data_IF_784226393605
#
_entry.id   IF_784226393605
#
_cell.length_a   1.000
_cell.length_b   1.000
_cell.length_c   1.000
_cell.angle_alpha   90.00
_cell.angle_beta   90.00
_cell.angle_gamma   90.00
#
_symmetry.space_group_name_H-M   'P 1'
#
loop_
_entity.id
_entity.type
_entity.pdbx_description
1 polymer ?
#
# COMPACT_ATOMS: atom_id res chain seq x y z
N UNK A 1 -5.46 6.32 7.63
CA UNK A 1 -4.17 5.95 6.73
C UNK A 1 -4.02 7.58 5.78
N UNK A 2 -3.18 8.86 6.58
CA UNK A 2 -3.36 10.01 6.47
C UNK A 2 -2.90 10.07 4.96
N UNK A 3 -2.65 9.55 4.33
CA UNK A 3 -1.75 9.85 2.69
C UNK A 3 -1.02 11.68 2.71
N UNK A 4 -0.22 11.89 3.67
CA UNK A 4 0.16 13.61 3.81
C UNK A 4 1.68 13.34 3.74
N UNK A 5 2.78 12.06 2.80
CA UNK A 5 4.09 12.13 2.87
C UNK A 5 4.69 12.85 1.94
N UNK A 6 4.03 13.57 1.06
CA UNK A 6 4.97 13.92 0.08
C UNK A 6 5.69 14.13 -1.03
N UNK A 7 5.45 13.05 -1.65
CA UNK A 7 6.61 12.54 -2.47
C UNK A 7 6.18 12.79 -3.79
N UNK A 8 7.61 13.03 -4.95
CA UNK A 8 7.10 13.04 -6.11
C UNK A 8 8.07 12.49 -6.97
N UNK A 9 7.73 11.51 -8.27
CA UNK A 9 8.87 10.92 -9.17
C UNK A 9 8.07 10.07 -9.57
N UNK A 10 8.66 8.97 -10.47
CA UNK A 10 8.25 7.55 -10.92
C UNK A 10 8.03 6.35 -10.51
N UNK A 11 7.52 6.08 -10.21
CA UNK A 11 8.03 4.26 -9.39
C UNK A 11 6.81 3.53 -10.24
N UNK A 12 8.05 2.19 -11.26
CA UNK A 12 7.15 1.10 -11.93
C UNK A 12 6.64 1.70 -13.43
N UNK A 13 7.09 2.88 -13.55
CA UNK A 13 6.84 3.55 -15.10
C UNK A 13 5.57 4.16 -14.63
N UNK A 14 5.13 4.76 -13.32
CA UNK A 14 3.98 5.58 -12.90
C UNK A 14 4.76 6.57 -12.36
N UNK A 15 4.06 7.85 -13.32
CA UNK A 15 4.54 9.48 -12.37
C UNK A 15 3.36 9.76 -11.45
N UNK A 16 3.84 10.01 -10.02
CA UNK A 16 3.01 10.13 -8.52
C UNK A 16 2.02 11.31 -9.52
N UNK A 17 2.15 11.95 -10.33
CA UNK A 17 1.12 12.98 -11.16
C UNK A 17 -0.17 12.73 -11.34
N UNK A 18 0.00 11.23 -11.58
CA UNK A 18 -1.49 10.99 -12.64
C UNK A 18 -2.08 10.63 -11.03
N UNK A 19 -2.06 10.87 -9.93
CA UNK A 19 -3.00 11.06 -8.96
C UNK A 19 -3.00 12.34 -8.48
N UNK A 20 -2.24 13.39 -8.59
CA UNK A 20 -2.42 14.58 -8.04
C UNK A 20 -3.97 15.17 -8.84
N UNK A 21 -4.44 16.18 -7.67
CA UNK A 21 -5.71 17.15 -7.78
C UNK A 21 -6.84 15.77 -8.22
N UNK A 22 -6.52 14.93 -7.69
CA UNK A 22 -7.97 13.69 -7.67
C UNK A 22 -8.64 14.17 -6.86
N UNK A 23 -10.25 14.24 -7.14
CA UNK A 23 -11.39 14.65 -6.77
C UNK A 23 -11.68 12.91 -5.55
N UNK A 24 -11.49 12.77 -4.32
CA UNK A 24 -11.41 11.64 -3.57
C UNK A 24 -12.36 12.13 -1.89
N UNK A 25 -12.49 11.42 -1.79
CA UNK A 25 -14.17 11.32 0.04
C UNK A 25 -15.06 12.54 -0.76
N UNK A 26 -15.33 12.81 -1.73
CA UNK A 26 -16.35 14.12 -1.75
C UNK A 26 -15.95 15.45 -1.57
N UNK A 27 -14.49 15.51 -1.67
CA UNK A 27 -13.76 17.20 -2.17
C UNK A 27 -13.59 17.31 -3.25
N UNK A 28 -14.13 17.79 -4.07
CA UNK A 28 -14.35 18.47 -5.02
C UNK A 28 -12.57 18.94 -5.55
N UNK A 29 -11.72 18.91 -6.34
CA UNK A 29 -10.60 19.11 -6.91
C UNK A 29 -10.18 20.90 -7.55
N UNK A 30 -9.22 21.56 -6.63
CA UNK A 30 -8.90 22.59 -6.96
C UNK A 30 -8.51 22.72 -8.43
N UNK A 31 -8.20 22.01 -9.01
CA UNK A 31 -7.58 21.70 -10.33
C UNK A 31 -7.71 20.33 -11.25
N UNK A 32 -7.85 20.04 -12.63
CA UNK A 32 -7.92 18.74 -12.78
C UNK A 32 -6.73 17.77 -12.66
N UNK A 33 -6.87 16.82 -12.45
CA UNK A 33 -6.47 15.55 -12.11
C UNK A 33 -5.37 15.31 -13.13
N UNK A 34 -3.91 15.24 -12.60
CA UNK A 34 -2.87 14.75 -13.00
C UNK A 34 -2.50 16.39 -13.39
N UNK A 35 -2.44 17.04 -13.09
CA UNK A 35 -1.80 18.44 -13.13
C UNK A 35 -0.63 18.74 -11.92
N UNK A 36 0.00 19.49 -12.50
CA UNK A 36 0.98 19.66 -11.45
C UNK A 36 0.54 20.59 -10.10
N UNK A 37 1.06 20.35 -9.11
CA UNK A 37 1.11 21.38 -8.16
C UNK A 37 2.39 21.38 -7.27
N UNK A 38 2.92 22.44 -6.86
CA UNK A 38 4.11 22.26 -5.70
C UNK A 38 3.64 21.26 -4.53
N UNK A 39 4.81 20.81 -3.97
CA UNK A 39 4.80 19.87 -2.87
C UNK A 39 4.59 20.77 -1.48
N UNK A 40 3.44 20.39 -0.49
CA UNK A 40 3.74 21.09 0.71
C UNK A 40 4.66 20.40 1.67
N UNK A 41 4.84 21.03 2.86
CA UNK A 41 5.53 20.04 3.87
C UNK A 41 4.80 19.11 4.29
N UNK A 42 5.71 18.00 4.59
CA UNK A 42 5.21 16.51 4.92
C UNK A 42 4.07 16.74 5.99
N UNK A 43 2.93 16.07 6.39
CA UNK A 43 2.00 16.28 7.12
C UNK A 43 0.86 17.51 6.69
N UNK A 44 1.21 18.24 6.18
CA UNK A 44 0.18 19.55 5.86
C UNK A 44 -0.51 19.49 4.89
N UNK A 45 -0.53 18.24 3.96
CA UNK A 45 -1.31 18.63 2.80
C UNK A 45 -1.70 16.98 2.95
N UNK A 46 -3.20 16.86 2.42
CA UNK A 46 -3.83 15.40 2.44
C UNK A 46 -4.08 15.04 1.06
N UNK A 47 -3.79 14.27 0.31
CA UNK A 47 -4.30 13.78 -1.21
C UNK A 47 -3.99 12.37 -1.41
N UNK A 48 -4.83 11.42 -1.69
CA UNK A 48 -5.06 10.56 -2.33
C UNK A 48 -3.85 10.34 -3.68
N UNK A 49 -3.31 9.10 -3.37
CA UNK A 49 -2.18 8.78 -4.61
C UNK A 49 -1.54 7.79 -4.47
N UNK A 50 -2.01 6.89 -5.59
CA UNK A 50 -1.18 5.41 -4.96
C UNK A 50 -0.21 5.15 -5.16
N UNK A 51 0.93 5.85 -6.09
CA UNK A 51 1.93 6.21 -6.29
C UNK A 51 2.82 5.72 -4.93
N UNK A 52 2.25 7.03 -4.16
CA UNK A 52 3.10 7.21 -2.61
C UNK A 52 2.64 6.18 -1.80
N UNK A 53 1.30 4.96 -2.33
CA UNK A 53 1.82 3.53 -1.16
C UNK A 53 2.28 2.53 -1.80
N UNK A 54 2.68 2.53 -3.52
CA UNK A 54 3.86 1.71 -3.56
C UNK A 54 4.85 2.16 -3.51
N UNK A 55 5.41 3.59 -2.62
CA UNK A 55 6.58 3.62 -2.46
C UNK A 55 6.77 3.47 -1.29
N UNK A 56 5.99 3.34 -0.17
CA UNK A 56 5.42 3.03 0.85
C UNK A 56 6.29 1.26 1.03
N UNK A 57 5.65 0.70 0.50
CA UNK A 57 5.81 -0.45 0.58
C UNK A 57 7.60 -0.78 -0.52
N UNK A 58 7.58 -0.32 -0.88
CA UNK A 58 9.24 0.04 -1.69
C UNK A 58 10.25 -0.47 -0.01
N UNK A 59 9.98 1.15 0.60
CA UNK A 59 10.64 1.01 1.81
C UNK A 59 10.57 0.23 2.79
N UNK A 60 9.11 -0.32 3.10
CA UNK A 60 9.24 -1.24 3.80
C UNK A 60 9.99 -2.62 3.42
N UNK A 61 9.95 -3.21 1.99
CA UNK A 61 10.39 -4.10 1.52
C UNK A 61 11.77 -4.36 1.76
N UNK A 62 12.41 -2.75 1.67
CA UNK A 62 13.61 -2.50 1.72
C UNK A 62 14.72 -2.68 3.42
N UNK A 63 13.29 -2.23 4.26
CA UNK A 63 13.43 -2.31 5.68
C UNK A 63 13.34 -3.76 6.21
N UNK A 64 12.54 -4.37 5.87
CA UNK A 64 12.52 -6.00 6.03
C UNK A 64 13.78 -6.56 5.71
N UNK A 65 13.73 -6.18 4.71
CA UNK A 65 14.77 -7.60 3.47
C UNK A 65 13.74 -8.40 3.29
N UNK A 66 12.91 -8.61 2.99
CA UNK A 66 11.79 -9.99 2.78
C UNK A 66 10.67 -9.72 2.08
N UNK A 67 10.12 -10.62 1.10
CA UNK A 67 9.03 -10.68 0.77
C UNK A 67 7.67 -10.05 1.66
N UNK A 68 6.94 -9.01 1.19
CA UNK A 68 6.37 -7.90 1.98
C UNK A 68 4.81 -9.46 2.18
N UNK A 69 4.49 -9.91 0.99
CA UNK A 69 3.73 -11.15 1.07
C UNK A 69 4.22 -12.24 2.77
N UNK A 70 5.60 -12.41 2.69
CA UNK A 70 5.55 -13.37 4.05
C UNK A 70 5.67 -12.31 5.58
N UNK A 71 6.02 -11.35 5.42
CA UNK A 71 5.78 -10.38 6.76
C UNK A 71 4.65 -10.13 7.20
N UNK A 72 3.53 -10.01 5.82
CA UNK A 72 2.00 -9.43 5.97
C UNK A 72 1.44 -10.88 6.48
N UNK A 73 1.43 -12.24 5.94
CA UNK A 73 1.64 -13.45 6.66
C UNK A 73 1.59 -13.59 7.97
N UNK A 74 3.22 -13.60 8.21
CA UNK A 74 3.35 -13.86 9.63
C UNK A 74 3.13 -13.15 10.74
N UNK A 75 3.03 -11.83 10.47
CA UNK A 75 2.46 -10.67 11.23
C UNK A 75 0.95 -10.31 11.25
N UNK A 76 0.40 -11.03 10.82
CA UNK A 76 -0.79 -10.27 10.65
C UNK A 76 -1.92 -11.45 10.35
N UNK A 77 -1.44 -12.59 9.08
CA UNK A 77 -2.96 -13.18 8.20
C UNK A 77 -2.85 -14.17 9.68
N UNK A 78 -1.65 -14.90 9.21
CA UNK A 78 -1.81 -16.15 10.74
C UNK A 78 -2.21 -16.18 11.81
N UNK A 79 -1.63 -15.29 12.46
CA UNK A 79 -1.95 -14.32 14.11
C UNK A 79 -3.73 -14.00 14.00
N UNK A 80 -4.20 -13.52 12.87
CA UNK A 80 -5.71 -13.55 12.45
C UNK A 80 -6.56 -14.87 12.63
N UNK A 81 -5.97 -15.48 12.18
CA UNK A 81 -6.65 -16.74 11.73
C UNK A 81 -6.79 -16.85 10.28
N UNK A 82 -6.32 -16.25 9.14
CA UNK A 82 -6.56 -15.90 7.76
C UNK A 82 -6.42 -17.26 6.69
N UNK A 83 -7.22 -17.55 5.61
CA UNK A 83 -6.59 -18.72 5.08
C UNK A 83 -5.11 -18.81 4.12
N UNK A 84 -4.90 -19.51 4.02
CA UNK A 84 -3.34 -19.88 3.62
C UNK A 84 -3.40 -18.68 1.43
N UNK A 85 -4.96 -18.56 1.38
CA UNK A 85 -5.46 -18.96 -0.15
C UNK A 85 -5.24 -17.26 -0.81
N UNK A 86 -5.20 -16.22 -0.01
CA UNK A 86 -4.94 -14.63 -0.23
C UNK A 86 -3.68 -14.95 -0.94
N UNK A 87 -3.52 -13.39 -1.93
CA UNK A 87 -1.79 -13.30 -2.72
C UNK A 87 -2.13 -12.08 -2.46
N UNK A 88 -0.71 -11.23 -2.22
CA UNK A 88 -0.62 -10.19 -2.43
C UNK A 88 0.69 -9.65 -3.84
N UNK A 89 0.17 -9.24 -4.81
CA UNK A 89 1.03 -9.18 -5.99
C UNK A 89 1.38 -7.86 -6.13
N UNK A 90 2.59 -7.40 -6.80
CA UNK A 90 3.34 -6.32 -7.33
C UNK A 90 3.11 -6.25 -8.88
N UNK A 91 3.46 -5.38 -9.80
CA UNK A 91 3.45 -5.14 -11.02
C UNK A 91 4.22 -6.23 -11.38
N UNK A 92 4.24 -6.07 -12.94
CA UNK A 92 5.24 -7.51 -13.91
C UNK A 92 6.75 -6.40 -13.61
N UNK A 93 6.92 -5.72 -14.01
CA UNK A 93 8.02 -4.72 -13.77
C UNK A 93 8.73 -4.04 -12.23
N UNK A 94 7.95 -4.46 -11.18
CA UNK A 94 8.12 -4.33 -9.56
C UNK A 94 9.26 -4.95 -8.99
N UNK A 95 10.05 -5.27 -9.86
CA UNK A 95 11.60 -6.57 -8.99
C UNK A 95 12.16 -5.57 -8.45
N UNK A 96 13.08 -5.85 -7.49
CA UNK A 96 14.41 -5.22 -6.83
C UNK A 96 15.23 -6.21 -6.74
N UNK A 97 16.37 -5.75 -6.63
CA UNK A 97 17.71 -6.31 -5.73
C UNK A 97 17.88 -6.51 -4.59
N UNK A 98 17.20 -7.74 -3.78
CA UNK A 98 18.12 -7.38 -2.17
C UNK A 98 18.72 -8.80 -2.09
N UNK A 99 20.05 -8.08 -1.08
CA UNK A 99 20.97 -9.39 -1.09
C UNK A 99 21.23 -10.44 -1.50
N UNK A 100 21.22 -10.12 -3.29
CA UNK A 100 21.56 -10.68 -4.79
C UNK A 100 20.69 -11.42 -5.04
N UNK A 101 19.30 -11.20 -4.49
CA UNK A 101 18.16 -11.84 -4.83
C UNK A 101 17.07 -10.89 -6.02
N UNK A 102 16.23 -11.08 -6.49
CA UNK A 102 15.35 -10.21 -7.20
C UNK A 102 14.22 -10.58 -6.27
N UNK A 103 13.32 -9.64 -5.27
CA UNK A 103 12.28 -9.73 -4.66
C UNK A 103 11.16 -8.90 -5.20
N UNK A 104 10.09 -9.18 -5.41
CA UNK A 104 8.83 -8.35 -6.37
C UNK A 104 8.33 -7.43 -4.96
N UNK A 105 8.63 -6.08 -5.57
CA UNK A 105 7.89 -4.82 -4.58
C UNK A 105 6.08 -4.95 -4.75
N UNK A 106 5.69 -5.57 -3.78
CA UNK A 106 3.96 -5.50 -4.25
C UNK A 106 3.16 -4.15 -4.22
N UNK A 107 2.26 -3.83 -4.39
CA UNK A 107 1.43 -2.35 -4.91
C UNK A 107 0.65 -2.53 -3.84
N UNK A 108 0.27 -0.88 -3.18
CA UNK A 108 -0.82 -1.17 -2.98
C UNK A 108 -2.66 -1.08 -3.20
N UNK A 109 -2.90 -1.28 -4.10
CA UNK A 109 -4.35 -1.10 -4.92
C UNK A 109 -4.14 -2.11 -5.61
N UNK A 110 -5.14 -2.57 -6.63
CA UNK A 110 -5.58 -3.47 -7.61
C UNK A 110 -5.34 -2.68 -8.91
N UNK A 111 -5.24 -1.60 -8.81
CA UNK A 111 -5.94 -0.97 -10.50
C UNK A 111 -5.29 -0.65 -11.38
N UNK A 112 -4.24 -1.44 -11.35
CA UNK A 112 -3.09 -1.26 -12.31
C UNK A 112 -2.74 -2.64 -12.29
N UNK A 113 -3.20 -4.03 -11.66
CA UNK A 113 -2.96 -5.30 -11.95
C UNK A 113 -2.33 -5.70 -10.68
N UNK A 114 -1.69 -5.19 -9.63
CA UNK A 114 -1.33 -5.82 -8.17
C UNK A 114 -2.08 -5.62 -7.30
N UNK A 115 -2.04 -5.47 -6.24
CA UNK A 115 -2.61 -5.67 -5.00
C UNK A 115 -3.04 -7.00 -4.01
N UNK A 116 -3.89 -6.79 -3.17
CA UNK A 116 -4.34 -8.04 -2.41
C UNK A 116 -5.67 -8.21 -3.16
N UNK A 117 -5.14 -10.03 -3.08
CA UNK A 117 -6.86 -10.88 -3.41
C UNK A 117 -7.01 -11.22 -2.49
N UNK A 118 -7.98 -11.39 -1.97
CA UNK A 118 -8.06 -12.10 -0.75
C UNK A 118 -9.60 -11.99 -0.83
N UNK A 119 -10.01 -13.59 0.39
CA UNK A 119 -11.63 -14.09 0.33
C UNK A 119 -12.09 -12.66 1.03
N UNK A 120 -13.73 -12.42 0.94
CA UNK A 120 -14.88 -11.81 2.06
C UNK A 120 -14.34 -11.95 3.42
N UNK A 121 -14.23 -13.36 3.56
CA UNK A 121 -14.26 -13.78 5.08
C UNK A 121 -12.86 -14.03 5.36
N UNK A 122 -11.94 -13.59 5.48
CA UNK A 122 -10.40 -12.84 5.46
C UNK A 122 -10.49 -11.77 6.00
N UNK A 123 -10.75 -10.91 4.80
CA UNK A 123 -11.01 -9.49 4.91
C UNK A 123 -12.08 -8.92 5.95
N UNK A 124 -12.94 -9.73 5.93
CA UNK A 124 -13.66 -9.61 7.07
C UNK A 124 -13.14 -9.78 8.40
N UNK A 125 -12.15 -10.17 8.82
CA UNK A 125 -11.20 -10.69 10.34
C UNK A 125 -9.93 -9.55 10.38
N UNK A 126 -9.75 -9.24 8.86
CA UNK A 126 -8.78 -7.87 9.41
C UNK A 126 -9.56 -7.14 9.84
N UNK A 127 -10.67 -6.22 9.23
CA UNK A 127 -11.85 -5.51 9.90
C UNK A 127 -12.16 -5.75 11.30
N UNK A 128 -12.41 -7.36 11.54
CA UNK A 128 -12.83 -6.89 12.87
C UNK A 128 -11.43 -6.91 14.15
N UNK A 129 -10.15 -7.46 13.35
CA UNK A 129 -9.33 -6.96 13.94
C UNK A 129 -8.68 -5.48 14.33
N UNK A 130 -9.12 -4.57 13.52
CA UNK A 130 -9.22 -3.05 13.29
C UNK A 130 -9.67 -3.00 14.64
N UNK A 131 -11.41 -3.45 14.08
CA UNK A 131 -12.47 -2.76 15.23
C UNK A 131 -11.90 -3.03 16.81
N UNK A 132 -11.19 -4.06 17.09
CA UNK A 132 -10.90 -4.38 17.89
C UNK A 132 -9.03 -3.71 18.76
N UNK A 133 -9.26 -2.46 17.80
CA UNK A 133 -8.08 -1.79 17.85
C UNK A 133 -6.49 -2.55 17.86
N UNK A 134 -6.37 -3.68 17.26
CA UNK A 134 -5.43 -4.53 16.96
C UNK A 134 -5.25 -5.46 17.87
N UNK A 135 -6.60 -5.99 18.75
CA UNK A 135 -6.19 -6.72 19.88
C UNK A 135 -6.96 -8.00 18.78
N UNK A 136 -6.46 -9.40 18.51
CA UNK A 136 -6.85 -10.45 18.56
C UNK A 136 -6.80 -11.69 19.50
N UNK A 137 -8.17 -11.92 20.13
CA UNK A 137 -7.98 -12.92 21.33
C UNK A 137 -6.91 -12.63 22.67
N UNK A 138 -5.93 -12.66 23.02
CA UNK A 138 -4.74 -12.26 23.86
C UNK A 138 -3.87 -11.58 22.86
N UNK A 139 -4.04 -11.29 22.08
CA UNK A 139 -2.39 -10.93 21.20
C UNK A 139 -2.92 -9.68 20.57
N UNK A 140 -1.56 -8.80 21.06
CA UNK A 140 -2.00 -7.37 19.80
C UNK A 140 -1.16 -7.91 18.81
N UNK A 141 -1.77 -7.53 17.45
CA UNK A 141 -1.32 -7.44 16.04
C UNK A 141 -0.71 -5.93 16.14
#
# INVERSE_FOLDING_TARGET
>A
MQQTSEWEGVLWGKPDLVDRNRSSAGRPSAAPKGTHRNLHPPGGFWEYNDVRVNRLSLALLRLWRRPLPEVFRELVMDPIGASPDWQWAGYRNSWVEIDGRPVQSVSGGGHWGGGVFISARDQARIGQMLLARGVWGSRRI
#
